data_IF_278930768135
#
_entry.id   IF_278930768135
#
_cell.length_a   1.000
_cell.length_b   1.000
_cell.length_c   1.000
_cell.angle_alpha   90.00
_cell.angle_beta   90.00
_cell.angle_gamma   90.00
#
_symmetry.space_group_name_H-M   'P 1'
#
loop_
_entity.id
_entity.type
_entity.pdbx_description
1 polymer ?
#
# COMPACT_ATOMS: atom_id res chain seq x y z
N UNK A 1 10.58 2.53 5.30
CA UNK A 1 9.17 2.44 5.67
C UNK A 1 8.37 3.61 6.00
N UNK A 2 8.46 5.40 6.10
CA UNK A 2 7.96 6.27 6.92
C UNK A 2 6.72 6.19 5.17
N UNK A 3 7.86 6.88 4.45
CA UNK A 3 7.08 7.05 3.05
C UNK A 3 5.82 6.01 2.21
N UNK A 4 6.25 4.52 2.55
CA UNK A 4 5.15 3.56 2.22
C UNK A 4 3.84 3.64 3.11
N UNK A 5 4.32 4.13 4.45
CA UNK A 5 3.23 3.79 5.03
C UNK A 5 2.05 5.27 5.13
N UNK A 6 2.34 6.38 5.14
CA UNK A 6 1.93 7.60 4.74
C UNK A 6 1.27 7.84 3.52
N UNK A 7 1.74 7.12 2.29
CA UNK A 7 0.90 6.93 1.12
C UNK A 7 -0.37 5.74 1.56
N UNK A 8 0.04 4.75 1.62
CA UNK A 8 -1.30 3.61 2.10
C UNK A 8 -2.17 4.28 2.76
N UNK A 9 -1.76 5.07 4.13
CA UNK A 9 -2.89 5.87 5.02
C UNK A 9 -3.77 7.05 4.02
N UNK A 10 -2.94 7.77 3.31
CA UNK A 10 -3.39 8.70 2.22
C UNK A 10 -4.87 7.71 1.91
N UNK A 11 -4.06 6.71 0.82
CA UNK A 11 -4.99 6.27 -0.30
C UNK A 11 -6.26 5.25 0.21
N UNK A 12 -5.72 4.83 1.55
CA UNK A 12 -7.25 4.76 2.61
C UNK A 12 -8.06 5.53 3.11
N UNK A 13 -7.63 6.48 3.23
CA UNK A 13 -8.70 8.21 3.87
C UNK A 13 -9.35 8.57 2.02
N UNK A 14 -8.42 8.65 1.07
CA UNK A 14 -9.01 8.95 -0.06
C UNK A 14 -8.98 7.96 -1.36
N UNK A 15 -9.84 6.74 -1.27
CA UNK A 15 -9.92 5.74 -2.06
C UNK A 15 -10.55 6.29 -3.92
N UNK A 16 -11.28 7.47 -3.36
CA UNK A 16 -12.06 8.14 -4.79
C UNK A 16 -10.75 8.69 -5.69
N UNK A 17 -9.39 9.02 -5.13
CA UNK A 17 -8.38 9.23 -6.00
C UNK A 17 -8.04 8.48 -7.24
N UNK A 18 -7.82 8.58 -8.04
CA UNK A 18 -7.39 7.69 -9.24
C UNK A 18 -5.90 6.68 -8.71
N UNK A 19 -4.93 7.56 -8.11
CA UNK A 19 -3.87 7.16 -7.50
C UNK A 19 -4.10 6.08 -6.34
N UNK A 20 -4.78 6.85 -5.28
CA UNK A 20 -5.16 5.60 -4.47
C UNK A 20 -5.55 4.50 -4.34
N UNK A 21 -6.62 4.55 -5.93
CA UNK A 21 -6.89 3.06 -6.14
C UNK A 21 -6.22 2.44 -6.85
N UNK A 22 -5.29 2.75 -7.30
CA UNK A 22 -3.75 2.44 -8.28
C UNK A 22 -3.07 1.50 -6.95
N UNK A 23 -2.45 2.40 -5.70
CA UNK A 23 -1.85 2.12 -4.94
C UNK A 23 -2.61 0.75 -4.13
N UNK A 24 -4.07 1.04 -3.41
CA UNK A 24 -4.76 -0.04 -2.86
C UNK A 24 -4.82 -1.64 -3.92
N UNK A 25 -4.69 -1.21 -5.24
CA UNK A 25 -4.83 -2.74 -6.05
C UNK A 25 -3.14 -3.32 -5.38
N UNK A 26 -2.52 -2.71 -4.96
CA UNK A 26 -1.03 -3.13 -5.07
C UNK A 26 -1.06 -3.99 -3.84
N UNK A 27 -2.07 -3.41 -2.46
CA UNK A 27 -2.27 -4.68 -1.43
C UNK A 27 -2.54 -5.58 -1.30
N UNK A 28 -2.12 -6.98 -0.98
CA UNK A 28 -2.55 -8.24 -0.93
C UNK A 28 -3.72 -8.00 -0.18
N UNK A 29 -4.63 -8.88 -1.17
CA UNK A 29 -6.47 -9.64 -0.78
C UNK A 29 -6.37 -9.91 0.59
N UNK A 30 -5.20 -10.21 1.48
CA UNK A 30 -5.72 -10.61 2.99
C UNK A 30 -5.63 -9.65 4.05
N UNK A 31 -5.75 -8.09 3.05
CA UNK A 31 -5.56 -7.09 4.29
C UNK A 31 -7.00 -6.12 3.47
N UNK A 32 -7.78 -6.01 4.53
CA UNK A 32 -9.13 -5.26 4.18
C UNK A 32 -9.02 -4.09 4.07
N UNK A 33 -8.20 -3.27 2.61
CA UNK A 33 -8.39 -1.35 2.83
C UNK A 33 -9.18 -1.20 1.94
N UNK A 34 -10.61 -2.23 1.79
CA UNK A 34 -11.43 -1.67 0.96
C UNK A 34 -12.85 -1.59 2.04
N UNK A 35 -12.53 -1.80 3.37
CA UNK A 35 -13.82 -1.89 4.42
C UNK A 35 -14.20 -0.45 4.46
N UNK A 36 -15.80 -0.57 4.55
CA UNK A 36 -16.50 0.98 4.94
C UNK A 36 -16.34 1.76 6.13
N UNK A 37 -16.00 0.33 7.00
CA UNK A 37 -14.84 1.34 8.16
C UNK A 37 -13.46 2.01 8.59
N UNK A 38 -13.36 3.47 9.00
CA UNK A 38 -12.15 3.43 8.70
C UNK A 38 -11.27 3.02 9.73
N UNK A 39 -11.48 2.68 10.30
CA UNK A 39 -10.69 1.92 11.49
C UNK A 39 -10.21 0.88 10.91
N UNK A 40 -11.38 -0.20 10.76
CA UNK A 40 -10.48 -1.61 10.02
C UNK A 40 -9.68 -1.07 8.45
N UNK A 41 -9.87 0.02 7.84
CA UNK A 41 -8.95 0.24 6.54
C UNK A 41 -7.90 0.98 6.97
N UNK A 42 -7.37 1.31 8.34
CA UNK A 42 -6.07 1.99 9.07
C UNK A 42 -5.96 0.59 9.45
N UNK A 43 -6.24 0.12 10.12
CA UNK A 43 -5.73 -1.30 11.03
C UNK A 43 -5.16 -2.20 9.84
N UNK A 44 -6.28 -2.21 8.70
CA UNK A 44 -5.02 -3.08 7.37
C UNK A 44 -3.82 -2.51 6.73
N UNK A 45 -3.72 -1.29 6.63
CA UNK A 45 -2.63 -0.83 6.30
C UNK A 45 -1.58 -0.85 7.33
N UNK A 46 -1.79 -1.02 8.55
CA UNK A 46 -0.47 -1.34 9.98
C UNK A 46 -0.05 -2.82 9.64
N UNK A 47 -1.28 -3.82 9.70
CA UNK A 47 -1.27 -5.02 9.61
C UNK A 47 -0.33 -5.79 7.85
N UNK A 48 -0.26 -4.55 7.05
CA UNK A 48 0.36 -4.65 5.47
C UNK A 48 1.90 -4.62 6.24
N UNK A 49 1.85 -2.84 6.33
CA UNK A 49 3.17 -2.53 6.80
C UNK A 49 4.41 -3.62 7.58
N UNK A 50 3.50 -4.04 8.87
CA UNK A 50 4.10 -4.80 9.55
C UNK A 50 4.52 -6.03 9.20
N UNK A 51 3.80 -6.77 8.00
CA UNK A 51 4.26 -7.67 7.69
C UNK A 51 5.23 -7.94 6.90
N UNK A 52 5.69 -7.04 6.65
CA UNK A 52 6.24 -6.55 5.22
C UNK A 52 7.65 -6.60 5.32
N UNK A 53 8.71 -7.51 4.77
CA UNK A 53 10.15 -7.99 4.40
C UNK A 53 10.81 -6.89 3.65
N UNK A 54 11.85 -6.79 4.21
CA UNK A 54 12.66 -5.43 3.72
C UNK A 54 12.90 -5.95 1.91
N UNK A 55 12.71 -6.90 1.33
CA UNK A 55 12.93 -7.11 -0.05
C UNK A 55 11.73 -6.88 -0.63
N UNK A 56 10.82 -6.56 -0.07
CA UNK A 56 9.18 -6.43 -0.29
C UNK A 56 8.71 -4.77 0.02
N UNK A 57 9.61 -4.41 1.00
CA UNK A 57 9.71 -2.95 1.00
C UNK A 57 9.95 -2.24 -0.27
N UNK A 58 11.01 -2.75 -0.58
CA UNK A 58 12.33 -2.68 -1.44
C UNK A 58 11.71 -2.14 -3.38
N UNK A 59 10.99 -3.85 -3.22
CA UNK A 59 10.22 -4.00 -4.63
C UNK A 59 9.10 -3.14 -4.97
N UNK A 60 7.63 -3.16 -3.64
CA UNK A 60 6.63 -2.20 -3.58
C UNK A 60 7.09 -0.94 -3.94
N UNK A 61 8.51 -0.33 -3.37
CA UNK A 61 8.93 1.10 -3.58
C UNK A 61 9.17 1.05 -4.75
N UNK A 62 9.97 0.48 -5.57
CA UNK A 62 10.15 0.82 -6.85
C UNK A 62 9.11 0.96 -7.69
N UNK A 63 8.34 -0.15 -8.07
CA UNK A 63 6.63 -0.14 -8.23
C UNK A 63 5.91 1.00 -7.82
N UNK A 64 6.13 1.30 -6.99
CA UNK A 64 5.40 2.96 -7.10
C UNK A 64 5.83 4.01 -7.47
N UNK A 65 7.31 4.40 -7.60
CA UNK A 65 7.94 5.01 -8.11
C UNK A 65 8.28 4.99 -9.65
N UNK A 66 7.68 4.00 -10.35
CA UNK A 66 7.67 3.51 -11.47
C UNK A 66 9.10 2.55 -12.37
N UNK A 67 9.94 2.55 -11.55
CA UNK A 67 11.29 1.71 -11.29
C UNK A 67 11.17 0.61 -11.52
N UNK A 68 10.54 -0.20 -12.99
CA UNK A 68 10.78 -1.04 -13.39
C UNK A 68 11.95 -1.19 -14.01
N UNK A 69 12.41 -2.06 -13.35
CA UNK A 69 13.51 -2.17 -13.90
C UNK A 69 13.65 -3.48 -14.59
N UNK A 70 14.48 -3.80 -15.42
CA UNK A 70 14.31 -5.20 -16.12
C UNK A 70 15.55 -5.49 -15.42
N UNK A 71 15.20 -6.74 -14.65
CA UNK A 71 16.16 -7.44 -14.25
C UNK A 71 16.53 -8.66 -14.95
N UNK A 72 17.81 -8.04 -14.83
CA UNK A 72 18.65 -9.61 -15.95
C UNK A 72 19.68 -9.64 -15.09
#
# INVERSE_FOLDING_TARGET
MTYLMETLIEAVLHPQRNFSRLMLAKVPRQYDVTSPDKYVRLQSVLDHISGMTDVYALDLFRRLNGDTLPAV
#
